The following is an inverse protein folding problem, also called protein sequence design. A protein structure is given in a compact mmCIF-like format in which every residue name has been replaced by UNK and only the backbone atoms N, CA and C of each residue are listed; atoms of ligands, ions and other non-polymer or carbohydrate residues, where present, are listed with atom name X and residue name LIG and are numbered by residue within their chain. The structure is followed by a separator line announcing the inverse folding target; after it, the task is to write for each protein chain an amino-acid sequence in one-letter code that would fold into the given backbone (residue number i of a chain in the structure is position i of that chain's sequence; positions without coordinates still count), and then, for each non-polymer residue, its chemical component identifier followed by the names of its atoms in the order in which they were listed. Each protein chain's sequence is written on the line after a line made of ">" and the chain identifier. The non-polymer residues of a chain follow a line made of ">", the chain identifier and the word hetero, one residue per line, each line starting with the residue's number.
data_IF_061381508814
#
_entry.id   IF_061381508814
#
_cell.length_a   1.000
_cell.length_b   1.000
_cell.length_c   1.000
_cell.angle_alpha   90.00
_cell.angle_beta   90.00
_cell.angle_gamma   90.00
#
_symmetry.space_group_name_H-M   'P 1'
#
loop_
_entity.id
_entity.type
_entity.pdbx_description
1 polymer ?
#
# COMPACT_ATOMS: atom_id res chain seq x y z
N UNK A 1 1.90 -17.11 -20.57
CA UNK A 1 2.22 -17.52 -19.21
C UNK A 1 1.53 -16.65 -18.00
N UNK A 2 0.39 -17.00 -17.19
CA UNK A 2 -0.65 -16.02 -16.25
C UNK A 2 0.53 -16.50 -14.93
N UNK A 3 0.43 -15.30 -14.27
CA UNK A 3 1.53 -15.00 -13.46
C UNK A 3 0.37 -14.85 -12.09
N UNK A 4 0.48 -15.73 -11.21
CA UNK A 4 -0.24 -15.62 -10.01
C UNK A 4 0.62 -14.82 -8.97
N UNK A 5 0.38 -13.42 -8.23
CA UNK A 5 0.80 -12.52 -7.45
C UNK A 5 -0.31 -12.30 -6.22
N UNK A 6 0.26 -12.93 -5.26
CA UNK A 6 -0.46 -12.31 -3.97
C UNK A 6 -0.10 -10.74 -3.13
N UNK A 7 -1.20 -10.08 -2.92
CA UNK A 7 -1.12 -8.87 -2.80
C UNK A 7 -1.55 -9.02 -1.59
N UNK A 8 -1.30 -7.99 -0.29
CA UNK A 8 -2.26 -7.62 0.58
C UNK A 8 -2.11 -6.08 0.45
N UNK A 9 -3.34 -5.83 1.48
CA UNK A 9 -3.87 -4.38 1.67
C UNK A 9 -4.12 -4.26 3.09
N UNK A 10 -3.84 -3.35 3.16
CA UNK A 10 -4.32 -2.89 5.37
C UNK A 10 -4.49 -1.31 5.31
N UNK A 11 -5.98 -1.55 5.54
CA UNK A 11 -7.00 -0.39 6.23
C UNK A 11 -6.72 0.06 7.37
N UNK A 12 -5.94 0.75 7.97
CA UNK A 12 -5.82 0.96 10.08
C UNK A 12 -7.05 2.22 9.98
N UNK A 13 -8.10 1.76 10.15
CA UNK A 13 -9.43 3.19 10.31
C UNK A 13 -9.59 3.36 12.03
N UNK A 14 -10.32 4.19 12.47
CA UNK A 14 -10.13 4.49 13.74
C UNK A 14 -11.00 3.65 14.44
N UNK A 15 -11.64 2.44 14.01
CA UNK A 15 -12.82 2.01 14.78
C UNK A 15 -12.17 0.67 14.51
N UNK A 16 -11.71 0.17 12.95
CA UNK A 16 -11.10 -1.23 12.91
C UNK A 16 -10.23 -1.08 12.11
N UNK A 17 -9.32 -2.38 12.19
CA UNK A 17 -7.53 -2.85 11.25
C UNK A 17 -8.10 -3.49 10.68
N UNK A 18 -8.49 -3.76 9.09
CA UNK A 18 -8.82 -4.74 7.73
C UNK A 18 -7.49 -4.91 7.47
N UNK A 19 -7.32 -6.11 7.31
CA UNK A 19 -5.94 -6.28 6.37
C UNK A 19 -7.03 -7.62 5.26
N UNK A 20 -6.54 -7.54 4.35
CA UNK A 20 -7.21 -8.37 2.71
C UNK A 20 -6.07 -9.04 2.06
N UNK A 21 -6.69 -10.45 1.79
CA UNK A 21 -5.01 -10.92 1.05
C UNK A 21 -5.94 -11.74 -0.43
N UNK A 22 -4.90 -11.05 -1.37
CA UNK A 22 -5.71 -11.60 -2.67
C UNK A 22 -4.85 -12.39 -3.75
N UNK A 23 -5.48 -12.59 -4.28
CA UNK A 23 -4.58 -13.23 -5.62
C UNK A 23 -5.03 -11.94 -7.18
N UNK A 24 -3.79 -12.01 -7.68
CA UNK A 24 -4.14 -11.47 -9.05
C UNK A 24 -3.77 -12.19 -9.92
N UNK A 25 -4.99 -12.69 -10.96
CA UNK A 25 -4.67 -13.68 -11.98
C UNK A 25 -4.91 -12.81 -13.26
N UNK A 26 -4.07 -13.35 -14.29
CA UNK A 26 -4.64 -12.85 -15.32
C UNK A 26 -2.99 -11.66 -16.41
N UNK A 27 -3.67 -11.80 -17.48
CA UNK A 27 -2.49 -11.00 -18.05
C UNK A 27 -3.03 -9.29 -18.10
N UNK A 28 -1.79 -9.08 -16.84
CA UNK A 28 -1.60 -7.58 -17.02
C UNK A 28 -1.45 -7.14 -17.97
N UNK A 29 -1.49 -6.19 -18.35
CA UNK A 29 -2.74 -4.89 -17.78
C UNK A 29 -3.82 -4.99 -18.01
N UNK A 30 -4.39 -6.01 -19.07
CA UNK A 30 -5.46 -6.18 -19.93
C UNK A 30 -6.59 -6.57 -18.94
N UNK A 31 -6.61 -7.04 -18.54
CA UNK A 31 -7.83 -7.91 -17.82
C UNK A 31 -7.44 -8.78 -16.79
N UNK A 32 -7.02 -8.13 -15.36
CA UNK A 32 -6.85 -8.99 -14.11
C UNK A 32 -8.25 -9.12 -13.04
N UNK A 33 -7.81 -10.71 -12.85
CA UNK A 33 -9.32 -10.63 -12.10
C UNK A 33 -8.75 -10.91 -10.42
N UNK A 34 -8.94 -10.11 -9.55
CA UNK A 34 -8.80 -10.57 -7.91
C UNK A 34 -9.76 -11.47 -7.37
N UNK A 35 -8.88 -12.13 -6.97
CA UNK A 35 -9.99 -12.88 -5.81
C UNK A 35 -9.11 -12.99 -4.30
N UNK A 36 -10.11 -12.94 -3.88
CA UNK A 36 -10.14 -12.36 -2.24
C UNK A 36 -10.08 -13.74 -1.63
N UNK A 37 -8.57 -13.72 -1.22
CA UNK A 37 -8.18 -15.36 -0.59
C UNK A 37 -8.93 -15.21 1.01
N UNK A 38 -8.13 -13.92 1.99
CA UNK A 38 -7.99 -14.05 3.68
C UNK A 38 -8.65 -12.48 3.88
N UNK A 39 -9.46 -12.52 4.35
CA UNK A 39 -10.11 -10.91 5.59
C UNK A 39 -9.94 -10.94 6.71
N UNK A 40 -8.94 -10.38 7.29
CA UNK A 40 -8.70 -10.19 8.65
C UNK A 40 -9.18 -8.48 9.34
N UNK A 41 -9.58 -9.00 10.57
CA UNK A 41 -10.07 -7.73 11.46
C UNK A 41 -9.52 -7.68 12.50
N UNK A 42 -9.44 -6.57 13.35
CA UNK A 42 -9.47 -6.23 14.65
C UNK A 42 -9.81 -4.76 14.92
N UNK A 43 -10.48 -4.65 16.31
CA UNK A 43 -10.65 -3.46 16.49
C UNK A 43 -9.66 -2.64 17.22
N UNK A 44 -9.48 -1.34 16.30
CA UNK A 44 -8.08 -0.04 15.96
C UNK A 44 -7.99 0.36 17.58
N UNK A 45 -6.96 0.04 18.35
CA UNK A 45 -6.68 0.79 19.47
C UNK A 45 -5.26 1.26 19.27
N UNK A 46 -4.92 2.43 19.99
CA UNK A 46 -3.49 3.52 19.97
C UNK A 46 -3.56 4.17 18.86
N UNK A 47 -4.63 4.35 18.19
CA UNK A 47 -4.70 5.66 17.51
C UNK A 47 -5.60 7.16 18.13
N UNK A 48 -5.29 7.82 17.94
CA UNK A 48 -6.28 9.19 18.27
C UNK A 48 -6.19 10.09 17.14
N UNK A 49 -7.86 10.74 16.67
CA UNK A 49 -7.41 11.53 15.43
C UNK A 49 -7.12 10.71 14.23
N UNK A 50 -6.98 9.77 14.12
CA UNK A 50 -5.94 8.99 12.85
C UNK A 50 -4.65 8.63 13.10
N UNK A 51 -3.76 9.49 14.18
CA UNK A 51 -2.66 9.81 14.20
C UNK A 51 -2.17 8.45 15.19
N UNK A 52 -1.38 7.70 14.95
CA UNK A 52 -0.72 6.66 16.20
C UNK A 52 -0.37 7.41 17.41
N UNK A 53 -0.99 7.02 18.28
CA UNK A 53 -0.71 7.57 19.41
C UNK A 53 -0.04 6.68 21.17
N UNK A 54 -0.59 5.76 20.01
CA UNK A 54 0.50 4.06 20.81
C UNK A 54 1.13 2.77 19.89
N UNK A 55 1.77 3.21 19.80
CA UNK A 55 3.09 2.07 18.28
C UNK A 55 2.68 0.27 19.01
N UNK A 56 2.92 0.05 20.19
CA UNK A 56 2.19 -1.17 20.97
C UNK A 56 1.16 -1.77 20.43
N UNK A 57 0.48 -0.86 20.72
CA UNK A 57 -1.12 -1.32 20.40
C UNK A 57 -1.45 -1.46 19.32
N UNK A 58 -1.15 -0.29 18.16
CA UNK A 58 -1.66 -0.14 16.86
C UNK A 58 -0.52 -1.58 15.98
N UNK A 59 0.43 -1.75 16.44
CA UNK A 59 1.20 -3.01 16.10
C UNK A 59 0.19 -4.54 16.35
N UNK A 60 0.00 -4.30 17.55
CA UNK A 60 -0.96 -5.82 17.98
C UNK A 60 -1.86 -5.59 16.85
N UNK A 61 -3.30 -4.34 16.83
CA UNK A 61 -4.17 -4.45 16.10
C UNK A 61 -4.01 -5.33 14.52
N UNK A 62 -2.61 -4.05 14.04
CA UNK A 62 -2.33 -4.94 12.50
C UNK A 62 -1.90 -6.48 12.58
N UNK A 63 -0.65 -6.97 13.32
CA UNK A 63 -0.50 -8.41 13.92
C UNK A 63 -1.87 -8.84 13.61
N UNK A 64 -3.02 -9.07 14.11
CA UNK A 64 -4.12 -9.59 14.60
C UNK A 64 -5.16 -9.77 12.76
N UNK A 65 -4.87 -8.66 12.54
CA UNK A 65 -5.30 -8.53 11.67
C UNK A 65 -5.19 -9.10 10.06
N UNK A 66 -3.44 -9.20 10.03
CA UNK A 66 -2.85 -10.00 9.30
C UNK A 66 -2.48 -11.69 9.39
N UNK A 67 -2.56 -11.86 10.89
CA UNK A 67 -2.76 -13.17 11.00
C UNK A 67 -4.19 -13.94 10.89
N UNK A 68 -5.04 -13.51 11.25
CA UNK A 68 -6.61 -13.72 10.30
C UNK A 68 -6.68 -13.89 9.30
N UNK A 69 -5.99 -12.82 8.37
CA UNK A 69 -5.96 -13.02 7.21
C UNK A 69 -5.39 -13.79 6.03
N UNK A 70 -3.98 -14.06 6.81
CA UNK A 70 -3.00 -15.09 6.54
C UNK A 70 -3.58 -16.33 7.02
N UNK A 71 -4.59 -16.85 7.78
CA UNK A 71 -4.51 -17.99 8.08
C UNK A 71 -6.00 -18.44 7.24
N UNK A 72 -6.75 -17.47 7.26
CA UNK A 72 -7.96 -17.71 6.42
C UNK A 72 -7.39 -17.89 4.82
N UNK A 73 -6.25 -17.27 4.20
CA UNK A 73 -5.43 -17.09 2.99
C UNK A 73 -4.61 -18.63 2.82
N UNK A 74 -4.19 -19.21 4.19
CA UNK A 74 -3.58 -19.74 3.84
C UNK A 74 -1.87 -20.12 3.33
N UNK A 75 -2.22 -19.03 3.23
CA UNK A 75 -0.60 -18.05 2.66
C UNK A 75 0.26 -16.44 3.39
N UNK A 76 1.12 -16.80 3.60
CA UNK A 76 1.85 -15.59 4.18
C UNK A 76 2.35 -14.35 3.26
N UNK A 77 2.62 -13.21 3.99
CA UNK A 77 2.49 -12.41 3.05
C UNK A 77 3.65 -11.91 3.61
N UNK A 78 4.81 -11.08 2.94
CA UNK A 78 6.08 -9.80 3.53
C UNK A 78 5.56 -8.55 3.05
N UNK A 79 4.77 -7.76 2.29
CA UNK A 79 4.33 -6.71 1.66
C UNK A 79 2.89 -6.58 1.98
N UNK A 80 2.81 -5.05 2.21
CA UNK A 80 1.30 -4.68 2.02
C UNK A 80 0.81 -3.50 1.60
N UNK A 81 0.12 -3.44 1.09
CA UNK A 81 -0.17 -1.70 0.46
C UNK A 81 -1.11 -1.06 1.52
N UNK A 82 -0.53 -0.28 1.94
CA UNK A 82 -1.35 0.61 3.19
C UNK A 82 -1.66 2.01 2.75
N UNK A 83 -3.20 2.16 3.27
CA UNK A 83 -3.07 3.98 2.86
C UNK A 83 -2.95 4.69 4.15
N UNK A 84 -3.15 5.72 4.42
CA UNK A 84 -2.46 6.81 5.66
C UNK A 84 -3.36 7.85 5.34
N UNK A 85 -4.17 8.37 6.63
CA UNK A 85 -4.80 9.19 6.52
C UNK A 85 -4.84 9.99 7.97
N UNK A 86 -5.01 11.53 8.36
CA UNK A 86 -4.62 11.71 9.38
C UNK A 86 -4.54 13.66 9.19
N UNK A 87 -4.32 14.51 10.35
CA UNK A 87 -4.59 15.97 10.05
C UNK A 87 -2.66 15.96 9.53
N UNK A 88 -1.86 15.37 9.86
CA UNK A 88 -0.27 15.56 9.74
C UNK A 88 -0.23 15.40 8.26
N UNK A 89 -1.08 14.68 7.12
CA UNK A 89 -0.76 14.22 5.91
C UNK A 89 -1.09 15.33 5.08
N UNK A 90 0.04 15.83 4.73
CA UNK A 90 -0.31 16.49 3.94
C UNK A 90 0.01 16.48 2.07
N UNK A 91 -0.60 16.97 1.16
CA UNK A 91 -0.31 17.18 -0.07
C UNK A 91 0.43 18.11 -0.35
N UNK A 92 1.40 18.09 -1.74
CA UNK A 92 1.88 19.79 -2.43
C UNK A 92 2.41 18.92 -3.78
N UNK A 93 2.31 19.42 -4.54
CA UNK A 93 2.65 19.67 -6.23
C UNK A 93 4.34 20.13 -5.88
N UNK A 94 5.25 19.75 -6.71
CA UNK A 94 6.70 20.10 -7.04
C UNK A 94 6.73 19.69 -8.56
N UNK A 95 7.72 20.79 -9.01
CA UNK A 95 7.71 20.40 -10.35
C UNK A 95 9.11 19.95 -10.58
N UNK A 96 9.90 19.12 -11.48
CA UNK A 96 11.13 18.69 -11.72
C UNK A 96 11.00 18.69 -13.22
N UNK A 97 12.00 19.31 -13.66
CA UNK A 97 12.60 19.43 -14.94
C UNK A 97 13.91 18.27 -15.24
N UNK A 98 13.84 17.63 -16.31
CA UNK A 98 14.91 16.91 -17.11
C UNK A 98 14.63 17.18 -18.90
N UNK A 99 16.26 16.38 -18.73
CA UNK A 99 16.66 17.38 -20.14
C UNK A 99 16.38 15.90 -21.12
N UNK A 100 15.48 15.78 -21.84
CA UNK A 100 15.22 14.73 -22.83
C UNK A 100 16.16 15.16 -24.19
N UNK A 101 16.96 13.79 -24.23
CA UNK A 101 18.23 13.51 -25.38
C UNK A 101 17.70 12.98 -26.89
N UNK A 102 16.72 12.24 -26.36
CA UNK A 102 16.52 11.58 -27.66
C UNK A 102 14.99 11.81 -28.14
N UNK A 103 14.88 11.32 -29.13
CA UNK A 103 13.14 11.43 -29.93
C UNK A 103 12.32 11.16 -29.29
N UNK A 104 12.28 10.68 -28.16
CA UNK A 104 11.12 10.36 -27.19
C UNK A 104 11.91 10.45 -25.72
N UNK A 105 10.82 10.41 -24.70
CA UNK A 105 10.61 10.53 -23.25
C UNK A 105 10.55 9.03 -22.68
N UNK A 106 12.00 8.80 -22.19
CA UNK A 106 12.16 7.50 -21.67
C UNK A 106 11.85 7.72 -20.32
N UNK A 107 11.72 5.74 -19.71
CA UNK A 107 11.70 6.34 -18.38
C UNK A 107 12.87 6.88 -17.42
N UNK A 108 14.03 6.73 -17.85
CA UNK A 108 15.63 7.03 -17.30
C UNK A 108 14.70 8.47 -17.19
N UNK A 109 14.38 9.41 -18.23
CA UNK A 109 14.39 10.72 -18.12
C UNK A 109 12.94 11.24 -16.83
N UNK A 110 11.88 10.70 -17.00
CA UNK A 110 10.43 10.58 -15.73
C UNK A 110 11.53 10.48 -14.32
N UNK A 111 12.21 9.55 -14.18
CA UNK A 111 12.72 8.96 -13.20
C UNK A 111 14.13 10.09 -12.55
N UNK A 112 14.79 10.86 -13.47
CA UNK A 112 15.22 11.85 -12.99
C UNK A 112 14.43 13.18 -13.07
N UNK A 113 13.19 13.58 -13.27
CA UNK A 113 12.43 14.46 -13.23
C UNK A 113 11.38 14.14 -11.79
N UNK A 114 10.72 13.24 -11.66
CA UNK A 114 10.99 12.72 -9.84
C UNK A 114 12.31 13.43 -9.20
N UNK A 115 13.36 12.81 -9.24
CA UNK A 115 14.22 12.95 -8.08
C UNK A 115 14.05 14.04 -7.73
N UNK A 116 14.44 15.38 -9.15
CA UNK A 116 14.12 16.49 -8.94
C UNK A 116 13.47 17.00 -8.23
N UNK A 117 11.79 16.85 -8.67
CA UNK A 117 10.68 17.55 -7.69
C UNK A 117 10.55 17.17 -6.71
N UNK A 118 11.43 15.64 -5.77
CA UNK A 118 11.55 15.70 -4.68
C UNK A 118 12.55 16.59 -3.95
N UNK A 119 13.48 16.92 -4.43
CA UNK A 119 14.21 17.20 -4.02
C UNK A 119 13.91 18.77 -3.49
N UNK A 120 12.98 19.58 -3.76
CA UNK A 120 12.08 20.83 -3.95
C UNK A 120 11.29 20.76 -2.50
N UNK A 121 10.90 19.85 -2.27
CA UNK A 121 10.18 19.67 -1.67
C UNK A 121 10.10 19.86 -0.09
#
# INVERSE_FOLDING_TARGET
>A
MVSDQLVAGLDIGSAKTTAVIAEVVGDLPKHPTVNILGVGQARTTGLRRNVVADIEESTRCIMKAMEDAERMAGAKVTTVYSGIAGEHVQAMTSTGIASVTGAEITKGDVDRANEIGRAHV
#
